data_IF_407765537501
#
_entry.id   IF_407765537501
#
_cell.length_a   1.000
_cell.length_b   1.000
_cell.length_c   1.000
_cell.angle_alpha   90.00
_cell.angle_beta   90.00
_cell.angle_gamma   90.00
#
_symmetry.space_group_name_H-M   'P 1'
#
loop_
_entity.id
_entity.type
_entity.pdbx_description
1 polymer ?
#
# COMPACT_ATOMS: atom_id res chain seq x y z
N UNK A 1 8.95 -4.83 3.15
CA UNK A 1 8.79 -3.89 4.48
C UNK A 1 9.64 -2.96 4.29
N UNK A 2 10.20 -1.71 5.11
CA UNK A 2 10.90 -0.94 4.91
C UNK A 2 11.07 -0.56 6.86
N UNK A 3 12.39 -0.91 7.18
CA UNK A 3 13.26 -1.29 8.29
C UNK A 3 14.01 -0.21 8.90
N UNK A 4 13.91 0.57 9.67
CA UNK A 4 14.82 1.71 10.05
C UNK A 4 14.72 1.49 11.50
N UNK A 5 15.99 1.93 12.25
CA UNK A 5 15.85 1.64 13.59
C UNK A 5 14.96 2.20 14.69
N UNK A 6 14.07 3.36 14.27
CA UNK A 6 12.68 3.84 15.00
C UNK A 6 11.32 3.74 14.30
N UNK A 7 11.82 2.76 12.63
CA UNK A 7 10.48 3.09 12.13
C UNK A 7 9.97 1.52 11.61
N UNK A 8 9.33 1.21 11.22
CA UNK A 8 9.09 0.13 10.28
C UNK A 8 7.60 0.73 9.53
N UNK A 9 7.61 0.49 7.49
CA UNK A 9 7.00 0.66 7.26
C UNK A 9 6.29 -0.37 5.99
N UNK A 10 4.80 -0.77 6.60
CA UNK A 10 4.48 -1.79 6.68
C UNK A 10 3.91 -1.62 4.54
N UNK A 11 3.93 -2.38 3.96
CA UNK A 11 3.53 -2.30 2.27
C UNK A 11 2.14 -2.85 2.21
N UNK A 12 1.00 -2.30 2.38
CA UNK A 12 -0.18 -2.66 1.89
C UNK A 12 0.22 -3.32 0.23
N UNK A 13 -0.14 -3.71 -0.25
CA UNK A 13 -0.09 -4.37 -1.76
C UNK A 13 -1.05 -2.84 -2.41
N UNK A 14 -0.06 -2.59 -3.80
CA UNK A 14 -0.76 -1.44 -4.56
C UNK A 14 -1.02 -0.20 -4.03
N UNK A 15 -0.12 0.15 -3.40
CA UNK A 15 0.29 1.38 -3.05
C UNK A 15 1.27 2.07 -2.85
N UNK A 16 1.87 2.07 -4.04
CA UNK A 16 3.20 2.29 -4.58
C UNK A 16 4.27 1.89 -3.78
N UNK A 17 4.36 0.48 -3.56
CA UNK A 17 5.72 -0.08 -2.31
C UNK A 17 6.85 -0.16 -3.11
N UNK A 18 7.09 -0.36 -4.88
CA UNK A 18 8.29 -0.48 -5.13
C UNK A 18 8.57 0.80 -5.37
N UNK A 19 7.70 1.95 -6.28
CA UNK A 19 8.58 3.39 -6.20
C UNK A 19 8.92 3.67 -4.84
N UNK A 20 8.51 4.05 -3.46
CA UNK A 20 8.98 3.58 -2.23
C UNK A 20 10.03 3.04 -1.83
N UNK A 21 10.54 1.74 -2.21
CA UNK A 21 11.77 1.34 -1.98
C UNK A 21 13.05 2.06 -3.15
N UNK A 22 12.70 1.96 -4.30
CA UNK A 22 13.17 3.14 -5.08
C UNK A 22 13.78 4.15 -4.44
N UNK A 23 13.08 4.81 -4.04
CA UNK A 23 13.44 6.27 -3.44
C UNK A 23 14.24 6.16 -1.99
N UNK A 24 13.46 4.91 -1.20
CA UNK A 24 14.38 4.78 -0.05
C UNK A 24 16.07 4.21 -0.23
N UNK A 25 16.27 3.44 -1.32
CA UNK A 25 17.39 3.26 -1.59
C UNK A 25 18.26 4.04 -2.27
N UNK A 26 17.75 4.80 -3.22
CA UNK A 26 18.64 6.13 -3.77
C UNK A 26 18.68 7.07 -2.76
N UNK A 27 18.27 7.21 -1.53
CA UNK A 27 18.11 8.25 -0.44
C UNK A 27 19.82 7.63 0.63
N UNK A 28 20.02 6.60 0.21
CA UNK A 28 21.14 5.54 0.67
C UNK A 28 21.31 6.39 2.75
N UNK A 29 19.80 5.85 3.32
CA UNK A 29 19.55 6.30 4.69
C UNK A 29 20.13 5.06 5.37
N UNK A 30 21.24 5.21 6.46
CA UNK A 30 22.02 4.69 7.09
C UNK A 30 21.27 3.80 8.02
N UNK A 31 21.71 2.31 8.35
CA UNK A 31 20.29 1.35 8.68
C UNK A 31 19.33 0.85 8.31
N UNK A 32 19.32 1.89 7.36
CA UNK A 32 17.30 1.39 6.81
C UNK A 32 17.40 -0.09 5.63
N UNK A 33 16.71 -0.62 6.16
CA UNK A 33 16.78 -2.08 5.10
C UNK A 33 15.41 -2.15 4.31
N UNK A 34 15.29 -2.41 3.15
CA UNK A 34 14.46 -2.61 2.67
C UNK A 34 14.23 -4.05 1.93
N UNK A 35 13.08 -4.69 2.28
CA UNK A 35 12.79 -6.02 1.85
C UNK A 35 12.82 -6.16 0.45
N UNK A 36 13.25 -7.44 -0.41
CA UNK A 36 13.39 -7.43 -1.53
C UNK A 36 12.41 -7.93 -2.37
N UNK A 37 12.16 -6.84 -3.42
CA UNK A 37 10.75 -6.92 -4.01
C UNK A 37 9.81 -8.02 -4.58
N UNK A 38 10.79 -8.64 -4.54
CA UNK A 38 10.68 -10.08 -5.48
C UNK A 38 9.70 -11.34 -4.22
N UNK A 39 9.68 -11.09 -3.11
CA UNK A 39 9.33 -11.95 -1.82
C UNK A 39 8.20 -11.74 -1.33
N UNK A 40 6.94 -12.53 -0.97
CA UNK A 40 5.80 -12.12 -0.58
C UNK A 40 5.77 -11.60 0.74
N UNK A 41 6.82 -11.90 1.45
CA UNK A 41 7.17 -11.64 3.23
C UNK A 41 7.18 -9.88 2.96
N UNK A 42 7.44 -9.39 2.45
CA UNK A 42 7.48 -7.71 1.68
C UNK A 42 6.19 -7.15 2.00
N UNK A 43 4.65 -7.94 2.18
CA UNK A 43 3.30 -7.81 2.30
C UNK A 43 2.88 -8.32 4.01
N UNK A 44 3.91 -8.74 4.32
CA UNK A 44 2.97 -9.01 6.08
C UNK A 44 2.82 -8.24 6.74
N UNK A 45 2.22 -8.86 7.67
CA UNK A 45 2.11 -7.81 8.91
C UNK A 45 2.59 -8.22 9.52
N UNK A 46 2.78 -7.01 11.09
CA UNK A 46 3.88 -6.84 12.12
C UNK A 46 3.78 -8.79 12.95
N UNK A 47 2.73 -9.12 13.29
CA UNK A 47 2.73 -10.38 13.51
C UNK A 47 2.84 -11.49 12.74
N UNK A 48 2.38 -11.30 11.72
CA UNK A 48 2.93 -12.49 11.37
C UNK A 48 4.34 -12.35 10.74
N UNK A 49 5.06 -11.32 10.77
CA UNK A 49 6.42 -11.10 10.51
C UNK A 49 7.68 -11.93 12.39
N UNK A 50 6.71 -11.50 12.90
CA UNK A 50 6.90 -11.91 14.30
C UNK A 50 6.93 -13.14 14.35
N UNK A 51 5.73 -14.06 14.28
CA UNK A 51 5.67 -15.70 13.93
C UNK A 51 6.96 -15.97 13.48
N UNK A 52 7.17 -15.32 12.41
CA UNK A 52 8.05 -16.34 11.36
C UNK A 52 9.97 -16.83 11.66
N UNK A 53 10.28 -15.60 12.47
CA UNK A 53 11.49 -15.21 13.08
C UNK A 53 11.51 -14.88 14.60
N UNK A 54 13.17 -14.92 14.80
CA UNK A 54 13.63 -13.72 16.31
C UNK A 54 13.35 -12.16 15.88
N UNK A 55 12.89 -11.77 14.44
CA UNK A 55 12.28 -10.28 14.59
C UNK A 55 11.29 -10.19 15.37
N UNK A 56 11.83 -8.80 15.92
CA UNK A 56 10.16 -7.98 16.78
C UNK A 56 10.22 -6.57 16.12
N UNK A 57 9.09 -6.22 16.43
CA UNK A 57 8.83 -4.75 16.43
C UNK A 57 8.84 -3.94 17.03
N UNK A 58 9.14 -4.22 18.33
CA UNK A 58 9.75 -3.25 19.26
C UNK A 58 8.43 -2.19 19.16
N UNK A 59 9.16 -1.01 19.79
CA UNK A 59 8.50 -0.05 19.92
C UNK A 59 8.84 0.99 18.89
N UNK A 60 9.04 0.67 17.34
CA UNK A 60 9.21 1.30 16.22
C UNK A 60 7.94 1.85 16.06
N UNK A 61 7.70 3.15 14.93
CA UNK A 61 6.64 4.07 14.91
C UNK A 61 6.54 3.17 13.77
N UNK A 62 5.11 2.91 13.57
CA UNK A 62 4.90 2.41 12.04
C UNK A 62 3.98 3.17 10.97
N UNK A 63 4.64 3.18 9.82
CA UNK A 63 4.02 3.69 8.52
C UNK A 63 3.08 2.86 7.82
N UNK A 64 2.09 3.13 7.25
CA UNK A 64 1.65 2.39 5.99
C UNK A 64 0.98 3.46 4.94
N UNK A 65 1.54 2.86 3.70
CA UNK A 65 0.93 3.85 2.39
C UNK A 65 -0.20 3.64 2.34
N UNK A 66 -1.42 4.46 2.44
CA UNK A 66 -2.65 4.59 2.12
C UNK A 66 -3.00 4.64 0.84
N UNK A 67 -4.32 4.39 -0.15
CA UNK A 67 -4.80 5.02 -1.21
C UNK A 67 -5.94 5.11 -1.35
N UNK A 68 -6.62 6.05 -1.88
CA UNK A 68 -7.97 6.16 -2.05
C UNK A 68 -8.89 4.50 -2.31
N UNK A 69 -9.33 3.95 -2.02
CA UNK A 69 -10.21 2.32 -2.07
C UNK A 69 -10.84 2.09 -3.60
N UNK A 70 -11.47 3.42 -4.30
CA UNK A 70 -11.75 2.94 -5.58
C UNK A 70 -10.32 2.42 -6.37
N UNK A 71 -9.38 3.67 -6.33
CA UNK A 71 -8.02 3.27 -7.29
C UNK A 71 -7.13 2.51 -6.88
N UNK A 72 -7.13 2.02 -5.13
CA UNK A 72 -6.50 0.83 -4.94
C UNK A 72 -6.90 -0.87 -5.76
N UNK A 73 -8.60 -0.81 -5.12
CA UNK A 73 -9.22 -2.03 -6.08
C UNK A 73 -8.97 -2.12 -7.86
N UNK A 74 -9.35 -0.55 -7.93
CA UNK A 74 -9.24 -1.12 -9.71
C UNK A 74 -7.25 -1.15 -10.15
N UNK A 75 -6.51 -0.80 -9.43
CA UNK A 75 -4.96 -0.86 -9.64
C UNK A 75 -5.03 -2.53 -9.42
N UNK A 76 -5.46 -3.36 -8.11
CA UNK A 76 -5.36 -4.18 -8.02
C UNK A 76 -5.69 -5.29 -9.24
N UNK A 77 -7.22 -5.08 -9.33
CA UNK A 77 -7.44 -5.92 -10.51
C UNK A 77 -6.37 -5.81 -11.99
N UNK A 78 -5.95 -4.81 -12.10
CA UNK A 78 -5.20 -4.30 -13.44
C UNK A 78 -3.73 -5.23 -13.23
N UNK A 79 -3.32 -5.13 -12.14
CA UNK A 79 -1.90 -5.89 -11.96
C UNK A 79 -2.40 -7.14 -11.67
N UNK A 80 -3.30 -7.64 -11.54
CA UNK A 80 -3.73 -9.33 -11.51
C UNK A 80 -3.69 -9.18 -12.90
N UNK A 81 -4.47 -8.75 -13.48
CA UNK A 81 -4.78 -9.15 -15.20
C UNK A 81 -3.43 -9.17 -15.57
N UNK A 82 -2.52 -8.05 -15.94
CA UNK A 82 -1.14 -7.53 -16.37
C UNK A 82 -0.13 -8.79 -16.37
N UNK A 83 0.16 -8.56 -14.88
CA UNK A 83 0.99 -9.20 -14.12
C UNK A 83 1.53 -10.29 -13.54
N UNK A 84 0.17 -11.09 -13.02
CA UNK A 84 0.55 -12.00 -12.39
C UNK A 84 -0.47 -12.79 -12.69
N UNK A 85 -0.45 -13.05 -14.36
CA UNK A 85 -0.78 -14.29 -14.99
C UNK A 85 -2.66 -14.99 -14.88
N UNK A 86 -3.45 -13.54 -14.53
CA UNK A 86 -4.59 -13.84 -14.32
C UNK A 86 -5.26 -12.89 -15.45
N UNK A 87 -5.40 -13.08 -16.81
CA UNK A 87 -6.04 -12.29 -17.79
C UNK A 87 -7.19 -11.89 -17.83
N UNK A 88 -8.10 -12.98 -17.36
CA UNK A 88 -9.33 -13.04 -17.56
C UNK A 88 -10.20 -12.86 -16.05
N UNK A 89 -9.35 -12.27 -15.32
CA UNK A 89 -10.69 -11.69 -13.78
C UNK A 89 -11.69 -11.40 -14.03
N UNK A 90 -12.69 -10.98 -13.55
CA UNK A 90 -13.45 -10.65 -13.62
C UNK A 90 -13.26 -9.03 -13.09
N UNK A 91 -14.30 -7.87 -13.44
CA UNK A 91 -14.09 -6.64 -12.94
C UNK A 91 -15.61 -6.98 -11.75
N UNK A 92 -16.53 -7.66 -12.44
CA UNK A 92 -17.59 -7.63 -11.18
C UNK A 92 -17.73 -7.35 -9.64
N UNK A 93 -16.43 -8.14 -9.58
CA UNK A 93 -16.04 -7.90 -8.03
C UNK A 93 -15.70 -7.01 -7.09
N UNK A 94 -14.76 -6.52 -7.78
CA UNK A 94 -14.55 -5.33 -8.06
C UNK A 94 -15.47 -3.85 -7.96
N UNK A 95 -16.45 -3.87 -8.34
CA UNK A 95 -17.98 -2.80 -8.62
C UNK A 95 -18.40 -3.06 -7.41
N UNK A 96 -18.46 -4.05 -6.82
CA UNK A 96 -18.80 -4.63 -5.01
C UNK A 96 -18.32 -4.51 -4.13
N UNK A 97 -17.03 -4.06 -4.43
CA UNK A 97 -15.76 -3.57 -3.41
C UNK A 97 -14.84 -4.74 -2.91
N UNK A 98 -14.45 -5.31 -3.75
CA UNK A 98 -14.19 -6.83 -3.52
C UNK A 98 -12.47 -6.58 -4.04
N UNK A 99 -11.92 -7.06 -3.11
CA UNK A 99 -9.99 -7.33 -3.57
C UNK A 99 -9.75 -8.55 -4.17
N UNK A 100 -8.73 -8.57 -4.89
CA UNK A 100 -8.52 -10.40 -5.41
C UNK A 100 -7.11 -10.59 -4.85
N UNK A 101 -7.08 -11.31 -3.45
CA UNK A 101 -6.27 -11.43 -2.99
C UNK A 101 -5.54 -13.42 -2.93
N UNK A 102 -3.83 -13.19 -3.42
CA UNK A 102 -3.54 -14.44 -3.50
C UNK A 102 -2.83 -14.96 -2.22
N UNK A 103 -2.63 -13.53 -0.94
CA UNK A 103 -2.52 -14.04 0.32
C UNK A 103 -3.48 -15.18 0.75
N UNK A 104 -4.34 -15.28 0.16
CA UNK A 104 -5.86 -15.81 0.69
C UNK A 104 -6.21 -17.04 -0.69
N UNK A 105 -5.09 -17.85 -1.09
CA UNK A 105 -5.28 -18.66 -2.08
C UNK A 105 -6.06 -18.31 -3.39
N UNK A 106 -5.60 -17.06 -3.79
CA UNK A 106 -6.53 -16.43 -5.04
C UNK A 106 -8.34 -15.82 -4.92
N UNK A 107 -8.63 -15.52 -3.75
CA UNK A 107 -10.06 -15.35 -3.35
C UNK A 107 -10.29 -13.83 -3.39
N UNK A 108 -11.58 -13.26 -3.35
CA UNK A 108 -11.71 -12.18 -3.66
C UNK A 108 -12.73 -12.00 -1.88
N UNK A 109 -11.95 -10.40 -1.51
CA UNK A 109 -12.19 -10.05 -0.02
C UNK A 109 -12.48 -9.04 0.21
N UNK A 110 -13.39 -8.85 1.21
CA UNK A 110 -13.70 -6.85 1.38
C UNK A 110 -12.03 -6.13 1.45
N UNK A 111 -12.07 -4.98 1.61
CA UNK A 111 -10.75 -4.17 1.55
C UNK A 111 -10.63 -4.49 2.72
N UNK A 112 -11.57 -3.99 3.64
CA UNK A 112 -11.55 -4.05 5.41
C UNK A 112 -10.59 -5.76 6.11
N UNK A 113 -10.35 -6.56 5.35
CA UNK A 113 -9.93 -7.78 5.64
C UNK A 113 -8.31 -6.96 5.81
N UNK A 114 -7.53 -6.54 4.55
CA UNK A 114 -6.57 -6.18 4.79
C UNK A 114 -5.99 -4.93 5.97
N UNK A 115 -7.04 -4.50 6.47
CA UNK A 115 -6.83 -3.18 7.36
C UNK A 115 -6.09 -3.93 8.71
N UNK A 116 -7.82 -5.40 8.65
CA UNK A 116 -7.46 -6.33 10.22
C UNK A 116 -5.76 -7.01 9.87
N UNK A 117 -6.00 -7.59 8.45
CA UNK A 117 -4.53 -8.39 8.76
C UNK A 117 -3.55 -7.53 8.73
N UNK A 118 -3.25 -6.15 8.97
CA UNK A 118 -2.24 -5.42 9.27
C UNK A 118 -2.56 -4.58 10.56
N UNK A 119 -3.60 -4.76 11.55
CA UNK A 119 -4.09 -4.42 12.80
C UNK A 119 -3.63 -2.73 12.31
N UNK A 120 -4.05 -2.30 11.34
CA UNK A 120 -4.26 -0.80 11.58
C UNK A 120 -4.91 -0.34 12.63
N UNK A 121 -4.18 0.80 13.19
CA UNK A 121 -4.86 1.38 14.46
C UNK A 121 -4.10 2.64 14.55
N UNK A 122 -5.00 4.11 15.39
CA UNK A 122 -4.66 4.91 15.21
C UNK A 122 -2.78 5.24 15.91
N UNK A 123 -2.16 4.73 16.33
CA UNK A 123 -0.77 4.80 16.13
C UNK A 123 0.10 4.86 15.16
N UNK A 124 -0.82 4.12 14.08
CA UNK A 124 0.31 3.95 12.73
C UNK A 124 0.24 5.30 12.26
N UNK A 125 0.79 5.50 11.35
CA UNK A 125 1.16 7.01 10.51
C UNK A 125 1.00 6.56 9.02
N UNK A 126 -0.07 6.97 8.42
CA UNK A 126 -0.92 6.76 6.88
C UNK A 126 0.28 8.40 6.28
N UNK A 127 0.55 7.36 5.17
CA UNK A 127 1.40 8.55 3.95
C UNK A 127 0.63 8.18 2.77
N UNK A 128 -0.35 9.51 2.35
CA UNK A 128 -1.04 9.30 1.41
C UNK A 128 -0.51 9.16 0.06
N UNK A 129 -0.51 8.28 -1.32
CA UNK A 129 0.18 7.99 -2.13
C UNK A 129 -0.09 9.17 -2.90
N UNK A 130 -1.33 10.17 -2.84
CA UNK A 130 -0.93 11.28 -3.59
C UNK A 130 -0.42 13.09 -3.87
N UNK A 131 -0.27 12.27 -2.38
CA UNK A 131 0.42 13.42 -1.36
C UNK A 131 2.18 12.50 -1.16
N UNK A 132 2.86 11.88 -1.64
CA UNK A 132 3.84 11.07 -1.31
C UNK A 132 4.96 11.88 -0.18
N UNK A 133 5.21 12.60 -1.63
CA UNK A 133 6.38 13.23 -0.94
C UNK A 133 5.86 14.14 0.46
N UNK A 134 5.05 14.77 0.40
CA UNK A 134 4.80 15.74 1.13
C UNK A 134 4.62 15.13 2.64
N UNK A 135 3.82 14.06 2.37
CA UNK A 135 3.64 12.84 3.94
C UNK A 135 5.12 12.75 4.19
N UNK A 136 5.90 12.33 3.60
CA UNK A 136 7.66 11.55 3.56
C UNK A 136 8.10 12.55 4.04
N UNK A 137 8.51 13.96 3.53
CA UNK A 137 8.97 14.88 4.20
C UNK A 137 8.15 15.56 5.48
N UNK A 138 7.05 15.54 5.44
CA UNK A 138 6.80 15.61 7.12
C UNK A 138 6.69 14.80 8.11
N UNK A 139 6.37 13.08 7.98
CA UNK A 139 6.51 12.60 8.79
C UNK A 139 7.56 11.28 9.11
N UNK A 140 8.28 10.89 8.01
CA UNK A 140 9.19 10.34 8.03
C UNK A 140 10.70 11.04 7.85
N UNK A 141 10.74 12.28 7.60
CA UNK A 141 12.05 12.55 7.49
C UNK A 141 12.53 12.97 9.02
N UNK A 142 11.51 13.66 9.55
CA UNK A 142 11.97 14.00 11.26
C UNK A 142 12.67 12.71 12.08
N UNK A 143 12.17 11.65 11.77
CA UNK A 143 12.56 10.68 12.25
C UNK A 143 14.28 9.50 11.50
N UNK A 144 14.22 10.73 10.62
CA UNK A 144 15.49 9.80 10.41
C UNK A 144 16.77 10.44 10.57
N UNK A 145 18.04 10.13 10.42
CA UNK A 145 19.04 10.63 11.00
C UNK A 145 19.17 12.04 11.01
N UNK A 146 19.86 12.85 12.06
CA UNK A 146 20.14 14.15 11.36
C UNK A 146 20.99 14.55 9.99
N UNK A 147 20.46 15.61 9.30
CA UNK A 147 21.17 15.73 8.19
C UNK A 147 20.50 14.93 6.90
N UNK A 148 19.68 14.21 7.03
CA UNK A 148 19.06 13.56 6.36
C UNK A 148 18.22 14.70 5.35
N UNK A 149 17.91 14.63 3.61
CA UNK A 149 17.95 15.43 2.72
C UNK A 149 16.38 15.31 2.87
N UNK A 150 15.78 15.82 2.33
CA UNK A 150 13.94 15.92 1.95
C UNK A 150 14.26 15.22 0.91
N UNK A 151 13.04 14.30 0.46
CA UNK A 151 12.53 13.25 -0.46
C UNK A 151 12.38 14.06 -1.67
N UNK A 152 12.58 14.10 -2.25
CA UNK A 152 11.77 14.55 -4.23
C UNK A 152 10.55 13.39 -4.42
N UNK A 153 10.42 14.04 -5.69
CA UNK A 153 8.86 13.33 -6.16
C UNK A 153 9.18 11.89 -6.05
N UNK A 154 8.75 11.38 -6.01
CA UNK A 154 9.36 9.82 -6.03
C UNK A 154 8.77 8.89 -7.70
N UNK A 155 9.87 8.94 -8.08
CA UNK A 155 10.07 8.05 -9.03
C UNK A 155 8.54 7.21 -10.12
N UNK A 156 7.33 7.96 -10.69
CA UNK A 156 6.59 6.80 -10.87
C UNK A 156 6.99 5.65 -11.88
N UNK A 157 7.56 4.85 -11.40
CA UNK A 157 7.83 3.64 -12.19
C UNK A 157 7.29 2.85 -12.86
N UNK A 158 5.87 2.74 -12.71
CA UNK A 158 4.90 1.75 -12.78
C UNK A 158 3.56 2.84 -13.53
N UNK A 159 4.04 4.07 -14.27
CA UNK A 159 3.16 5.14 -14.90
C UNK A 159 2.80 4.15 -15.77
N UNK A 160 1.53 4.21 -15.82
CA UNK A 160 0.75 3.39 -17.04
C UNK A 160 1.30 3.99 -18.55
N UNK A 161 1.50 3.46 -19.60
CA UNK A 161 1.52 3.84 -20.94
C UNK A 161 0.45 4.83 -21.38
N UNK A 162 0.77 5.81 -21.81
CA UNK A 162 -0.11 6.93 -22.14
C UNK A 162 -1.45 6.84 -23.17
N UNK A 163 -1.07 5.83 -24.31
CA UNK A 163 -1.54 4.76 -25.19
C UNK A 163 -2.84 3.77 -24.43
N UNK A 164 -2.76 3.60 -23.20
CA UNK A 164 -3.65 2.73 -22.37
C UNK A 164 -4.78 3.25 -21.87
N UNK A 165 -4.78 4.67 -21.61
CA UNK A 165 -6.18 4.92 -21.26
C UNK A 165 -7.52 5.18 -21.70
N UNK A 166 -7.35 3.92 -22.77
CA UNK A 166 -8.55 3.94 -22.92
C UNK A 166 -9.93 2.82 -22.42
N UNK A 167 -8.94 1.73 -21.70
CA UNK A 167 -9.77 0.87 -20.92
C UNK A 167 -9.50 1.05 -19.26
N UNK A 168 -9.62 2.17 -18.21
CA UNK A 168 -9.95 2.15 -17.39
C UNK A 168 -11.03 2.13 -16.92
N UNK A 169 -11.58 1.06 -16.17
CA UNK A 169 -12.96 0.92 -16.08
C UNK A 169 -13.69 1.76 -15.03
N UNK A 170 -14.67 2.68 -15.08
CA UNK A 170 -15.28 3.56 -14.80
C UNK A 170 -16.23 2.58 -14.07
N UNK A 171 -16.15 3.75 -12.97
CA UNK A 171 -17.35 3.26 -11.32
C UNK A 171 -18.49 4.07 -11.80
N UNK A 172 -20.12 3.74 -11.55
CA UNK A 172 -21.12 4.23 -11.45
C UNK A 172 -21.10 5.15 -10.20
N UNK A 173 -21.91 5.85 -9.55
CA UNK A 173 -22.19 7.00 -7.90
C UNK A 173 -22.69 5.15 -7.21
N UNK A 174 -23.87 4.08 -7.87
CA UNK A 174 -24.30 3.54 -6.92
C UNK A 174 -23.02 2.72 -6.66
N UNK A 175 -22.44 1.84 -7.70
CA UNK A 175 -21.04 1.16 -7.25
C UNK A 175 -20.22 1.90 -6.70
N UNK A 176 -19.93 3.29 -6.20
CA UNK A 176 -18.99 3.84 -5.58
C UNK A 176 -19.62 4.03 -4.36
N UNK A 177 -21.26 3.90 -3.68
CA UNK A 177 -22.00 3.92 -2.76
C UNK A 177 -21.94 2.36 -2.18
N UNK A 178 -22.26 1.57 -2.76
CA UNK A 178 -21.68 0.47 -2.85
C UNK A 178 -20.57 -0.14 -2.10
N UNK A 179 -19.66 -0.21 -2.54
CA UNK A 179 -18.13 -0.09 -2.40
C UNK A 179 -17.99 0.75 -0.85
N UNK A 180 -18.35 1.63 -0.50
CA UNK A 180 -18.08 2.15 0.90
C UNK A 180 -19.03 0.97 1.55
N UNK A 181 -20.35 1.03 1.35
CA UNK A 181 -20.61 0.15 2.22
C UNK A 181 -20.18 -0.66 2.66
N UNK A 182 -20.01 -1.73 1.49
CA UNK A 182 -18.95 -3.17 1.40
C UNK A 182 -17.95 -3.14 2.47
N UNK A 183 -17.22 -1.86 2.22
CA UNK A 183 -15.77 -1.78 3.39
C UNK A 183 -15.95 -0.34 4.23
N UNK A 184 -16.88 -0.57 5.49
CA UNK A 184 -16.74 0.64 6.10
C UNK A 184 -15.68 1.10 6.91
N UNK A 185 -14.57 0.30 7.38
CA UNK A 185 -13.35 0.71 8.26
C UNK A 185 -12.59 1.08 6.98
N UNK A 186 -12.18 0.95 5.99
CA UNK A 186 -11.38 1.29 4.46
C UNK A 186 -11.98 3.00 4.70
N UNK A 187 -13.40 2.91 4.36
CA UNK A 187 -13.53 4.21 4.07
C UNK A 187 -13.78 5.61 5.16
N UNK A 188 -14.02 4.81 6.38
CA UNK A 188 -13.84 6.10 7.39
C UNK A 188 -12.39 6.20 7.39
N UNK A 189 -11.42 5.42 7.33
CA UNK A 189 -10.20 5.84 6.92
C UNK A 189 -9.78 6.66 6.00
N UNK A 190 -10.17 6.31 5.09
CA UNK A 190 -9.59 7.17 3.70
C UNK A 190 -10.29 9.06 4.11
N UNK A 191 -11.05 8.60 4.62
CA UNK A 191 -12.16 9.96 4.88
C UNK A 191 -11.57 10.84 6.05
N UNK A 192 -10.52 10.08 7.09
CA UNK A 192 -9.85 10.87 8.03
C UNK A 192 -8.79 11.14 7.18
N UNK A 193 -8.12 10.24 6.65
CA UNK A 193 -6.79 10.73 5.49
C UNK A 193 -7.02 11.96 4.47
N UNK A 194 -7.61 12.17 3.75
CA UNK A 194 -8.32 12.98 2.62
C UNK A 194 -9.15 13.97 2.83
#
# INVERSE_FOLDING_TARGET
>A
MIEGPNFIWLHLPKTGGTSMNRLIREHHIPEVVVDPDHLDSKHDSIPVRETRSEWRAGQRQRFITARRLEAWLISDWQHKRRHMGVPNLDFEPVRCGLFYSFRLGGTWVAADWWLQYFELNPTMQAIRLEFLQEDLNKYLIPILPSGTQPFSVPPRENAKPIELNKEEPTLTTEEKIRIKKVNPLWSSWEESLY
#
